data_IF_647574984232
#
_entry.id   IF_647574984232
#
_cell.length_a   1.000
_cell.length_b   1.000
_cell.length_c   1.000
_cell.angle_alpha   90.00
_cell.angle_beta   90.00
_cell.angle_gamma   90.00
#
_symmetry.space_group_name_H-M   'P 1'
#
loop_
_entity.id
_entity.type
_entity.pdbx_description
1 polymer ?
#
# COMPACT_ATOMS: atom_id res chain seq x y z
N UNK A 1 -0.63 -27.33 -22.49
CA UNK A 1 -0.73 -28.81 -22.99
C UNK A 1 0.61 -29.73 -23.03
N UNK A 2 1.26 -29.11 -23.85
CA UNK A 2 2.24 -30.40 -24.12
C UNK A 2 3.39 -30.26 -22.31
N UNK A 3 3.69 -29.59 -21.98
CA UNK A 3 4.69 -29.51 -21.08
C UNK A 3 4.06 -30.06 -19.72
N UNK A 4 2.52 -29.91 -19.84
CA UNK A 4 1.69 -30.39 -18.67
C UNK A 4 1.94 -32.41 -18.85
N UNK A 5 1.73 -32.80 -20.09
CA UNK A 5 1.45 -34.24 -20.48
C UNK A 5 2.85 -35.00 -20.31
N UNK A 6 3.80 -33.83 -20.39
CA UNK A 6 5.22 -34.84 -20.38
C UNK A 6 5.62 -35.02 -18.69
N UNK A 7 5.18 -33.79 -17.85
CA UNK A 7 5.08 -34.41 -16.25
C UNK A 7 4.07 -35.17 -15.83
N UNK A 8 3.13 -35.71 -16.44
CA UNK A 8 2.46 -36.98 -15.60
C UNK A 8 2.66 -38.30 -15.45
N UNK A 9 4.00 -38.91 -16.09
CA UNK A 9 4.42 -39.62 -15.82
C UNK A 9 5.47 -39.63 -14.28
N UNK A 10 6.33 -38.33 -14.12
CA UNK A 10 6.30 -38.33 -12.82
C UNK A 10 5.66 -37.83 -11.44
N UNK A 11 4.87 -37.43 -11.86
CA UNK A 11 3.49 -36.96 -10.94
C UNK A 11 3.12 -38.84 -10.46
N UNK A 12 2.68 -38.93 -11.59
CA UNK A 12 2.34 -40.72 -11.23
C UNK A 12 3.05 -41.81 -10.19
N UNK A 13 4.11 -41.47 -10.64
CA UNK A 13 5.36 -41.93 -9.76
C UNK A 13 5.18 -41.18 -8.59
N UNK A 14 5.44 -40.14 -8.31
CA UNK A 14 4.98 -39.64 -6.49
C UNK A 14 4.03 -39.57 -6.07
N UNK A 15 2.91 -40.05 -6.95
CA UNK A 15 1.72 -40.37 -6.58
C UNK A 15 1.50 -41.77 -5.46
N UNK A 16 2.29 -42.45 -6.64
CA UNK A 16 2.11 -44.25 -5.70
C UNK A 16 3.32 -44.12 -5.16
N UNK A 17 4.53 -43.52 -4.27
CA UNK A 17 5.52 -43.08 -3.37
C UNK A 17 4.12 -42.38 -2.32
N UNK A 18 3.63 -41.78 -2.36
CA UNK A 18 2.67 -41.13 -1.51
C UNK A 18 1.51 -42.19 -0.96
N UNK A 19 0.92 -42.48 -1.86
CA UNK A 19 -0.61 -43.68 -1.83
C UNK A 19 0.52 -44.80 -0.31
N UNK A 20 1.75 -45.20 -1.06
CA UNK A 20 2.31 -46.18 -0.58
C UNK A 20 2.92 -46.03 1.16
N UNK A 21 3.39 -44.41 1.13
CA UNK A 21 3.68 -43.83 2.46
C UNK A 21 2.27 -43.64 3.37
N UNK A 22 1.19 -43.31 2.70
CA UNK A 22 -0.01 -43.32 3.51
C UNK A 22 -0.51 -44.59 4.00
N UNK A 23 -0.42 -45.71 3.38
CA UNK A 23 -0.55 -46.73 3.59
C UNK A 23 0.00 -47.83 4.71
N UNK A 24 1.33 -47.47 4.34
CA UNK A 24 2.28 -47.61 5.80
C UNK A 24 2.09 -46.98 7.28
N UNK A 25 1.44 -45.60 6.95
CA UNK A 25 1.19 -44.61 8.12
C UNK A 25 -0.32 -45.02 8.91
N UNK A 26 -0.90 -45.65 7.90
CA UNK A 26 -2.50 -45.99 8.56
C UNK A 26 -2.48 -47.40 9.21
N UNK A 27 -1.45 -48.68 8.85
CA UNK A 27 -1.72 -49.67 9.24
C UNK A 27 -0.86 -48.99 10.80
N UNK A 28 0.35 -48.33 10.84
CA UNK A 28 0.50 -48.00 12.35
C UNK A 28 -0.27 -46.69 12.98
N UNK A 29 -0.84 -46.76 12.61
CA UNK A 29 -1.84 -45.65 13.60
C UNK A 29 -3.24 -45.88 13.09
N UNK A 30 -3.81 -46.88 13.15
CA UNK A 30 -5.52 -47.25 12.76
C UNK A 30 -6.12 -46.56 13.32
N UNK A 31 -6.28 -46.09 14.70
CA UNK A 31 -7.02 -45.18 15.77
C UNK A 31 -7.13 -43.88 15.22
N UNK A 32 -6.69 -42.83 14.01
CA UNK A 32 -6.08 -41.90 13.60
C UNK A 32 -7.00 -41.35 12.25
N UNK A 33 -7.72 -40.65 12.44
CA UNK A 33 -9.17 -40.24 11.79
C UNK A 33 -8.01 -38.91 10.85
N UNK A 34 -7.93 -39.43 9.76
CA UNK A 34 -7.82 -38.50 8.58
C UNK A 34 -8.72 -37.37 8.65
N UNK A 35 -8.12 -36.34 8.57
CA UNK A 35 -8.28 -35.21 8.50
C UNK A 35 -8.43 -34.57 7.03
N UNK A 36 -8.06 -34.93 6.11
CA UNK A 36 -8.44 -34.55 4.44
C UNK A 36 -9.86 -36.05 3.78
N UNK A 37 -10.58 -34.89 4.07
CA UNK A 37 -11.29 -35.73 2.88
C UNK A 37 -10.92 -35.87 1.20
N UNK A 38 -9.84 -37.12 1.01
CA UNK A 38 -9.27 -37.85 0.24
C UNK A 38 -9.36 -39.02 -0.11
N UNK A 39 -10.56 -39.30 -1.07
CA UNK A 39 -10.43 -40.42 -1.75
C UNK A 39 -9.18 -41.53 -1.81
N UNK A 40 -8.66 -42.24 -0.79
CA UNK A 40 -7.54 -43.44 -0.51
C UNK A 40 -7.75 -45.02 -1.58
N UNK A 41 -7.33 -45.03 -2.45
CA UNK A 41 -5.91 -44.14 -2.60
C UNK A 41 -5.83 -42.93 -3.84
N UNK A 42 -5.13 -42.19 -3.86
CA UNK A 42 -5.09 -41.00 -4.98
C UNK A 42 -5.06 -41.11 -6.01
N UNK A 43 -5.42 -40.77 -6.92
CA UNK A 43 -5.54 -41.28 -8.29
C UNK A 43 -5.19 -39.83 -8.92
N UNK A 44 -4.38 -39.88 -9.98
CA UNK A 44 -3.67 -39.06 -10.40
C UNK A 44 -4.95 -37.96 -11.65
N UNK A 45 -6.10 -38.54 -11.92
CA UNK A 45 -6.93 -37.61 -12.14
C UNK A 45 -7.92 -36.69 -11.39
N UNK A 46 -7.77 -37.33 -10.29
CA UNK A 46 -8.60 -36.21 -9.05
C UNK A 46 -7.42 -35.27 -8.56
N UNK A 47 -6.21 -35.97 -8.35
CA UNK A 47 -5.15 -34.92 -7.96
C UNK A 47 -5.37 -34.03 -9.41
N UNK A 48 -5.42 -33.63 -10.24
CA UNK A 48 -5.06 -33.03 -11.05
C UNK A 48 -5.93 -31.81 -11.28
N UNK A 49 -7.25 -32.30 -10.87
CA UNK A 49 -8.84 -31.46 -10.66
C UNK A 49 -8.91 -31.05 -9.55
N UNK A 50 -7.50 -30.80 -8.50
CA UNK A 50 -7.78 -30.31 -6.79
C UNK A 50 -7.46 -28.93 -7.28
N UNK A 51 -8.32 -28.17 -6.70
CA UNK A 51 -8.63 -26.69 -6.30
C UNK A 51 -7.48 -25.88 -5.45
N UNK A 52 -6.40 -24.81 -6.12
CA UNK A 52 -5.57 -24.94 -4.86
C UNK A 52 -6.04 -24.61 -3.19
N UNK A 53 -7.18 -24.39 -3.20
CA UNK A 53 -7.27 -23.76 -1.71
C UNK A 53 -7.97 -25.41 -1.27
N UNK A 54 -7.97 -26.56 -1.89
CA UNK A 54 -8.40 -28.09 -1.36
C UNK A 54 -7.35 -28.11 0.09
N UNK A 55 -8.28 -28.81 0.97
CA UNK A 55 -7.77 -29.57 2.48
C UNK A 55 -6.46 -30.53 2.24
N UNK A 56 -5.87 -30.63 1.05
CA UNK A 56 -4.72 -31.79 0.52
C UNK A 56 -3.51 -30.63 0.44
N UNK A 57 -3.74 -29.06 0.25
CA UNK A 57 -2.69 -28.44 0.64
C UNK A 57 -2.45 -27.73 1.75
N UNK A 58 -3.60 -27.60 2.05
CA UNK A 58 -3.90 -26.63 3.23
C UNK A 58 -3.78 -27.03 4.53
N UNK A 59 -3.79 -28.10 4.91
CA UNK A 59 -4.25 -28.56 6.31
C UNK A 59 -4.11 -29.79 7.04
N UNK A 60 -4.61 -31.45 6.27
CA UNK A 60 -4.97 -32.42 6.79
C UNK A 60 -3.92 -33.70 7.01
N UNK A 61 -2.39 -33.74 6.52
CA UNK A 61 -1.35 -34.38 6.37
C UNK A 61 -0.85 -34.28 7.12
N UNK A 62 0.33 -33.16 7.43
CA UNK A 62 1.46 -33.04 7.98
C UNK A 62 1.82 -31.76 9.16
N UNK A 63 0.09 -31.38 9.48
CA UNK A 63 0.08 -30.96 10.28
C UNK A 63 -0.30 -31.65 11.70
N UNK A 64 0.54 -32.20 12.34
CA UNK A 64 0.26 -33.29 13.20
C UNK A 64 0.87 -31.93 14.52
N UNK A 65 0.74 -30.88 14.79
CA UNK A 65 1.35 -30.13 15.62
C UNK A 65 0.07 -29.97 16.59
N UNK A 66 0.60 -30.53 17.34
CA UNK A 66 0.11 -31.20 19.11
C UNK A 66 -0.06 -29.44 19.65
N UNK A 67 0.29 -28.61 19.08
CA UNK A 67 0.61 -27.54 20.06
C UNK A 67 -0.13 -26.51 19.88
N UNK A 68 -0.49 -25.89 20.89
CA UNK A 68 -2.16 -25.10 21.39
C UNK A 68 -2.32 -24.18 20.16
N UNK A 69 -1.17 -23.68 19.68
CA UNK A 69 -1.26 -22.20 18.79
C UNK A 69 -1.64 -23.20 17.43
N UNK A 70 -2.09 -24.69 17.37
CA UNK A 70 -2.29 -25.03 16.18
C UNK A 70 -3.50 -25.87 16.05
N UNK A 71 -3.79 -26.31 17.16
CA UNK A 71 -5.60 -26.60 17.14
C UNK A 71 -6.52 -26.01 18.03
N UNK A 72 -5.90 -25.29 19.00
CA UNK A 72 -7.12 -24.70 19.43
C UNK A 72 -7.39 -22.94 18.42
N UNK A 73 -8.31 -22.81 18.17
CA UNK A 73 -9.14 -21.86 17.58
C UNK A 73 -8.98 -20.20 17.94
N UNK A 74 -8.83 -19.97 19.17
CA UNK A 74 -8.93 -19.00 19.63
C UNK A 74 -7.33 -18.16 20.24
N UNK A 75 -6.32 -19.18 20.43
CA UNK A 75 -5.14 -19.04 20.21
C UNK A 75 -5.06 -18.90 19.09
N UNK A 76 -4.98 -19.33 18.36
CA UNK A 76 -4.78 -18.73 16.49
C UNK A 76 -5.04 -17.45 16.25
N UNK A 77 -6.31 -17.28 16.46
CA UNK A 77 -6.92 -16.10 16.45
C UNK A 77 -6.48 -15.33 17.33
N UNK A 78 -6.15 -15.37 18.81
CA UNK A 78 -5.46 -14.22 19.51
C UNK A 78 -4.07 -13.74 18.99
N UNK A 79 -3.06 -14.98 18.58
CA UNK A 79 -1.69 -14.85 17.63
C UNK A 79 -2.17 -14.02 16.60
N UNK A 80 -2.79 -14.05 15.54
CA UNK A 80 -2.85 -13.50 13.94
C UNK A 80 -3.35 -11.94 14.62
N UNK A 81 -3.96 -11.68 15.96
CA UNK A 81 -4.27 -10.04 16.02
C UNK A 81 -3.01 -9.91 17.03
N UNK A 82 -2.26 -10.16 17.98
CA UNK A 82 -1.26 -9.68 18.39
C UNK A 82 -0.29 -9.24 17.08
N UNK A 83 -0.31 -9.67 15.90
CA UNK A 83 0.91 -9.95 14.91
C UNK A 83 0.51 -8.91 13.84
N UNK A 84 -1.06 -8.57 13.46
CA UNK A 84 -1.79 -7.61 12.64
C UNK A 84 -1.36 -6.45 13.63
N UNK A 85 -1.63 -6.16 14.82
CA UNK A 85 -1.66 -4.95 15.80
C UNK A 85 0.19 -4.51 15.78
N UNK A 86 0.48 -5.82 15.85
CA UNK A 86 1.81 -4.98 15.50
C UNK A 86 2.60 -4.67 14.11
N UNK A 87 2.24 -5.22 13.29
CA UNK A 87 2.26 -4.44 11.98
C UNK A 87 1.32 -3.28 11.81
N UNK A 88 0.46 -3.14 11.97
CA UNK A 88 -0.46 -1.81 11.91
C UNK A 88 0.22 -0.50 12.92
N UNK A 89 0.78 -1.18 13.96
CA UNK A 89 1.92 -0.05 14.66
C UNK A 89 3.19 0.81 13.97
N UNK A 90 3.57 -0.51 13.16
CA UNK A 90 4.81 -0.32 11.99
C UNK A 90 4.90 0.26 10.98
N UNK A 91 3.39 -0.01 10.34
CA UNK A 91 2.65 0.81 9.78
C UNK A 91 2.51 2.62 9.64
N UNK A 92 2.08 2.40 10.65
CA UNK A 92 1.70 3.77 11.35
C UNK A 92 3.15 4.87 11.59
N UNK A 93 4.06 3.70 12.09
CA UNK A 93 4.82 5.08 12.15
C UNK A 93 6.25 5.11 10.66
N UNK A 94 5.81 4.50 9.81
CA UNK A 94 6.17 4.63 8.65
C UNK A 94 5.60 5.32 7.73
N UNK A 95 4.26 5.87 7.97
CA UNK A 95 3.32 6.83 7.45
C UNK A 95 3.38 7.88 8.07
N UNK A 96 3.91 8.42 9.15
CA UNK A 96 4.16 9.37 9.94
C UNK A 96 5.58 10.22 9.55
N UNK A 97 6.47 9.28 8.87
CA UNK A 97 7.68 9.73 8.49
C UNK A 97 7.47 9.80 7.52
N UNK A 98 7.20 9.34 6.51
CA UNK A 98 6.91 9.47 5.11
C UNK A 98 5.74 11.11 5.08
N UNK A 99 5.11 11.26 5.52
CA UNK A 99 4.20 12.87 6.26
C UNK A 99 5.71 14.07 6.45
N UNK A 100 5.84 13.62 7.55
CA UNK A 100 7.15 14.66 8.08
C UNK A 100 7.78 14.73 7.13
N UNK A 101 8.61 14.03 6.02
CA UNK A 101 9.44 14.22 5.18
C UNK A 101 8.91 14.68 3.57
N UNK A 102 7.32 14.68 3.08
CA UNK A 102 6.81 15.31 2.70
C UNK A 102 6.70 16.81 2.57
N UNK A 103 5.90 17.04 4.29
CA UNK A 103 6.09 18.61 4.52
C UNK A 103 7.51 19.17 4.24
N UNK A 104 8.56 18.81 5.25
CA UNK A 104 9.97 18.85 4.84
C UNK A 104 9.88 19.49 3.46
N UNK A 105 9.54 18.30 2.58
CA UNK A 105 10.25 18.65 1.10
C UNK A 105 9.12 19.81 0.76
N UNK A 106 8.17 19.80 1.21
CA UNK A 106 7.12 21.13 0.58
C UNK A 106 7.90 22.21 1.29
N UNK A 107 7.61 22.34 2.35
CA UNK A 107 8.29 23.99 2.67
C UNK A 107 9.73 24.06 2.45
N UNK A 108 10.73 22.95 2.21
CA UNK A 108 12.13 23.50 1.48
C UNK A 108 11.57 23.97 0.15
N UNK A 109 10.97 23.43 -0.70
CA UNK A 109 10.85 24.01 -1.55
C UNK A 109 9.88 25.43 -1.93
N UNK A 110 8.99 25.61 -1.01
CA UNK A 110 8.50 27.21 -0.77
C UNK A 110 9.98 27.61 -0.50
N UNK A 111 10.24 27.61 0.45
CA UNK A 111 11.74 28.84 0.57
C UNK A 111 12.50 28.96 -0.66
N UNK A 112 12.93 27.76 -1.25
CA UNK A 112 13.68 27.93 -2.62
C UNK A 112 12.64 28.74 -3.92
N UNK A 113 11.31 28.58 -3.73
CA UNK A 113 10.52 29.42 -4.57
C UNK A 113 10.22 30.96 -4.24
N UNK A 114 10.55 31.19 -2.74
CA UNK A 114 10.38 32.20 -2.19
C UNK A 114 11.98 33.29 -2.30
N UNK A 115 13.21 32.92 -2.25
CA UNK A 115 14.51 32.95 -2.18
C UNK A 115 14.43 33.59 -3.68
N UNK A 116 14.33 32.25 -4.92
CA UNK A 116 14.42 33.13 -6.06
C UNK A 116 13.52 33.96 -6.62
N UNK A 117 12.09 34.00 -6.82
CA UNK A 117 11.29 35.43 -6.86
C UNK A 117 12.30 36.55 -6.23
N UNK A 118 12.58 36.17 -5.08
CA UNK A 118 13.07 37.62 -4.23
C UNK A 118 14.42 38.15 -4.94
N UNK A 119 15.25 37.33 -5.46
CA UNK A 119 16.55 37.71 -6.12
C UNK A 119 16.05 38.29 -7.54
N UNK A 120 14.96 37.45 -8.53
CA UNK A 120 14.45 37.85 -9.42
C UNK A 120 14.16 39.56 -9.20
N UNK A 121 13.31 39.60 -8.28
CA UNK A 121 13.06 41.08 -7.99
C UNK A 121 13.68 41.85 -7.88
N UNK A 122 15.06 41.83 -7.24
CA UNK A 122 15.77 42.80 -6.58
C UNK A 122 16.63 42.97 -7.75
N UNK A 123 16.94 41.77 -9.36
CA UNK A 123 17.26 42.46 -10.52
C UNK A 123 16.98 42.83 -11.01
N UNK A 124 15.27 42.74 -11.48
CA UNK A 124 14.62 43.50 -12.51
C UNK A 124 14.96 44.83 -11.35
N UNK A 125 14.99 45.55 -10.38
CA UNK A 125 15.11 46.76 -9.98
C UNK A 125 16.29 47.37 -10.07
N UNK A 126 17.38 46.48 -9.99
CA UNK A 126 18.80 47.05 -10.85
C UNK A 126 19.16 47.35 -12.01
N UNK A 127 18.58 46.35 -12.56
CA UNK A 127 18.47 46.89 -14.59
C UNK A 127 17.40 47.70 -14.68
N UNK A 128 16.50 47.95 -13.66
CA UNK A 128 15.60 49.43 -14.32
C UNK A 128 16.37 50.52 -13.63
N UNK A 129 17.40 50.42 -12.76
CA UNK A 129 18.29 51.99 -12.23
C UNK A 129 19.22 52.00 -13.17
N UNK A 130 20.14 51.10 -13.90
CA UNK A 130 21.09 51.23 -14.35
C UNK A 130 20.45 51.68 -16.07
N UNK A 131 19.12 51.37 -16.05
CA UNK A 131 18.74 52.09 -17.22
C UNK A 131 19.06 53.75 -17.72
N UNK A 132 18.62 54.37 -16.37
CA UNK A 132 18.73 55.88 -15.74
C UNK A 132 19.98 56.23 -15.88
N UNK A 133 20.83 55.51 -15.45
CA UNK A 133 22.30 56.46 -15.00
C UNK A 133 23.61 55.19 -15.46
N UNK A 134 23.97 55.72 -16.42
CA UNK A 134 24.89 55.04 -17.72
C UNK A 134 26.14 55.15 -17.14
N UNK A 135 26.07 53.77 -15.98
CA UNK A 135 27.15 53.12 -15.22
C UNK A 135 27.29 52.15 -15.15
N UNK A 136 28.05 50.93 -15.76
CA UNK A 136 28.87 49.31 -15.23
C UNK A 136 27.54 48.84 -15.42
N UNK A 137 27.57 48.00 -16.69
CA UNK A 137 27.06 46.76 -16.77
C UNK A 137 26.60 45.69 -15.45
N UNK A 138 25.30 45.38 -15.07
CA UNK A 138 25.01 44.29 -14.00
C UNK A 138 26.11 43.03 -14.50
N UNK A 139 26.64 42.63 -13.69
CA UNK A 139 27.70 41.30 -14.01
C UNK A 139 26.34 40.45 -14.15
N UNK A 140 27.19 39.78 -15.39
CA UNK A 140 26.05 38.45 -15.57
C UNK A 140 26.13 37.74 -14.98
N UNK A 141 24.95 36.72 -14.58
CA UNK A 141 24.77 35.43 -13.52
C UNK A 141 24.16 33.86 -14.63
N UNK A 142 24.01 33.33 -13.45
CA UNK A 142 23.30 31.94 -13.90
C UNK A 142 22.50 31.86 -14.74
N UNK A 143 21.26 33.53 -14.32
CA UNK A 143 19.96 33.85 -14.86
C UNK A 143 19.96 33.62 -15.99
N UNK A 144 21.25 34.74 -16.66
CA UNK A 144 21.68 35.07 -18.04
C UNK A 144 22.70 34.18 -18.84
N UNK A 145 22.65 32.95 -18.21
CA UNK A 145 22.68 31.55 -19.17
C UNK A 145 21.64 30.72 -19.40
N UNK A 146 20.53 31.31 -18.80
CA UNK A 146 19.31 30.29 -19.12
C UNK A 146 19.01 30.71 -20.24
N UNK A 147 19.47 29.77 -21.46
CA UNK A 147 18.55 29.53 -23.07
C UNK A 147 16.98 29.63 -22.94
N UNK A 148 16.34 30.97 -22.38
CA UNK A 148 14.66 30.78 -22.23
C UNK A 148 13.71 30.73 -23.39
N UNK A 149 14.67 30.22 -24.61
CA UNK A 149 13.88 30.10 -25.76
C UNK A 149 13.56 31.31 -26.24
N UNK A 150 13.28 32.36 -27.42
CA UNK A 150 12.79 33.01 -27.95
C UNK A 150 11.14 33.57 -27.49
N UNK A 151 10.93 33.86 -26.31
CA UNK A 151 10.10 34.50 -25.69
C UNK A 151 9.93 35.67 -25.75
N UNK A 152 8.67 36.25 -26.84
CA UNK A 152 8.65 37.49 -27.00
C UNK A 152 7.56 38.32 -25.68
N UNK A 153 8.49 39.25 -25.14
CA UNK A 153 7.94 39.85 -24.16
C UNK A 153 6.79 40.63 -24.24
N UNK A 154 5.27 40.95 -24.85
CA UNK A 154 4.43 41.47 -24.28
C UNK A 154 4.50 42.04 -23.13
N UNK A 155 4.05 43.17 -22.72
CA UNK A 155 4.31 44.12 -21.61
C UNK A 155 2.87 43.61 -21.09
N UNK A 156 2.35 42.34 -21.17
CA UNK A 156 0.97 42.10 -20.29
C UNK A 156 0.89 42.60 -18.89
N UNK A 157 0.52 43.70 -18.42
CA UNK A 157 0.10 44.20 -17.00
C UNK A 157 -0.80 42.53 -16.38
N UNK A 158 -0.23 42.06 -15.75
CA UNK A 158 -1.03 40.81 -14.66
C UNK A 158 -0.76 41.83 -13.28
N UNK A 159 -1.54 41.98 -12.91
CA UNK A 159 -2.20 42.46 -11.55
C UNK A 159 -1.08 41.07 -11.08
N UNK A 160 -0.25 41.11 -10.10
CA UNK A 160 0.16 40.33 -9.03
C UNK A 160 -0.41 40.03 -8.04
N UNK A 161 -0.98 39.11 -7.46
CA UNK A 161 -2.01 39.06 -5.98
C UNK A 161 -1.15 39.43 -4.95
N UNK A 162 -1.50 40.09 -4.22
CA UNK A 162 -0.78 40.67 -2.96
C UNK A 162 -1.03 39.45 -2.22
N UNK A 163 0.09 39.59 -0.69
CA UNK A 163 0.31 38.08 0.33
C UNK A 163 -1.13 38.21 0.64
N UNK A 164 -1.77 38.80 1.12
CA UNK A 164 -3.13 38.89 1.77
C UNK A 164 -4.16 38.23 1.04
N UNK A 165 -4.32 38.27 -0.33
CA UNK A 165 -5.18 37.21 -1.13
C UNK A 165 -4.77 36.22 -1.02
N UNK A 166 -2.98 35.71 -0.96
CA UNK A 166 -2.91 34.62 -1.05
C UNK A 166 -3.17 33.85 0.39
N UNK A 167 -3.23 34.66 1.49
CA UNK A 167 -3.82 33.78 2.49
C UNK A 167 -4.36 34.13 2.84
N UNK A 168 -5.56 34.39 2.18
CA UNK A 168 -6.96 34.60 2.17
C UNK A 168 -7.66 33.20 1.86
N UNK A 169 -7.10 32.60 0.34
CA UNK A 169 -7.52 31.66 -0.18
C UNK A 169 -7.05 30.61 0.48
N UNK A 170 -5.67 30.57 1.04
CA UNK A 170 -5.24 29.69 2.13
C UNK A 170 -6.10 29.17 3.10
N UNK A 171 -6.76 29.76 3.95
CA UNK A 171 -7.73 30.02 5.14
C UNK A 171 -9.00 29.38 4.57
N UNK A 172 -9.58 29.78 3.34
CA UNK A 172 -10.63 29.48 2.82
C UNK A 172 -10.65 27.54 2.54
N UNK A 173 -9.48 27.47 1.96
CA UNK A 173 -9.52 26.01 1.63
C UNK A 173 -9.29 25.25 3.02
N UNK A 174 -8.30 25.93 3.77
CA UNK A 174 -8.18 24.88 5.12
C UNK A 174 -9.92 24.46 6.05
N UNK A 175 -10.13 25.55 5.90
CA UNK A 175 -11.62 26.10 6.59
C UNK A 175 -12.68 24.73 5.95
N UNK A 176 -12.79 24.58 4.85
CA UNK A 176 -13.62 23.86 3.90
C UNK A 176 -13.76 21.78 4.18
N UNK A 177 -12.27 21.44 4.78
CA UNK A 177 -12.66 20.37 5.41
C UNK A 177 -13.64 20.11 6.79
N UNK A 178 -14.71 20.14 6.71
CA UNK A 178 -15.39 19.43 7.65
C UNK A 178 -15.30 18.55 8.20
N UNK A 179 -14.40 18.50 9.35
CA UNK A 179 -14.62 17.02 10.28
C UNK A 179 -15.64 16.07 9.79
N UNK A 180 -15.34 15.38 9.12
CA UNK A 180 -16.36 13.97 9.58
C UNK A 180 -16.27 13.33 10.50
N UNK A 181 -16.66 13.62 12.08
CA UNK A 181 -15.56 13.13 12.95
C UNK A 181 -16.85 11.33 12.75
N UNK A 182 -17.49 10.98 11.64
CA UNK A 182 -18.47 9.59 11.79
C UNK A 182 -19.13 9.15 13.00
N UNK A 183 -20.21 10.46 13.26
CA UNK A 183 -20.90 11.03 14.40
C UNK A 183 -22.14 10.38 13.10
N UNK A 184 -22.51 10.73 11.84
CA UNK A 184 -23.58 10.05 11.15
C UNK A 184 -23.50 8.21 10.84
N UNK A 185 -22.64 7.41 11.63
CA UNK A 185 -23.09 6.17 11.45
C UNK A 185 -24.53 5.81 12.23
N UNK A 186 -25.26 5.73 10.96
CA UNK A 186 -26.65 5.16 11.49
C UNK A 186 -26.62 3.51 12.15
N UNK A 187 -27.01 3.14 13.41
CA UNK A 187 -27.21 2.69 13.87
C UNK A 187 -27.54 1.21 13.73
N UNK A 188 -27.86 1.22 12.46
CA UNK A 188 -29.28 -0.08 12.02
C UNK A 188 -28.31 -1.23 11.49
N UNK A 189 -26.93 -0.85 11.31
CA UNK A 189 -25.91 -2.29 10.58
C UNK A 189 -25.77 -3.25 11.77
N UNK A 190 -26.36 -3.25 12.90
CA UNK A 190 -25.95 -4.00 14.30
C UNK A 190 -27.64 -4.58 14.62
N UNK A 191 -28.38 -4.82 13.62
CA UNK A 191 -29.64 -5.88 14.23
C UNK A 191 -29.21 -7.13 13.88
N UNK A 192 -28.48 -7.97 15.21
CA UNK A 192 -28.73 -9.70 14.96
C UNK A 192 -30.22 -10.12 14.47
N UNK A 193 -30.05 -10.62 13.28
CA UNK A 193 -31.33 -11.11 12.76
C UNK A 193 -30.88 -12.90 13.62
N UNK A 194 -31.83 -12.50 14.92
CA UNK A 194 -31.93 -13.46 15.93
C UNK A 194 -33.40 -14.19 15.78
N UNK A 195 -33.93 -14.68 14.64
CA UNK A 195 -34.70 -15.98 14.77
C UNK A 195 -34.59 -16.83 14.26
N UNK A 196 -34.61 -17.72 15.66
CA UNK A 196 -34.84 -19.38 15.63
C UNK A 196 -36.83 -18.80 15.84
N UNK A 197 -37.34 -19.44 15.13
CA UNK A 197 -38.48 -20.24 15.30
C UNK A 197 -38.40 -21.45 14.58
N UNK A 198 -38.98 -22.30 15.65
CA UNK A 198 -39.03 -23.90 15.38
C UNK A 198 -40.06 -24.13 14.04
N UNK A 199 -40.01 -24.90 12.99
CA UNK A 199 -40.66 -25.74 12.77
C UNK A 199 -39.93 -26.91 11.62
#
# INVERSE_FOLDING_TARGET
>A
MKAMRDRTPAIKKLLDKFNKHLAKYLEKFPDQTLRISLAYPLRYEEFSKMPLDHDFWNNGLYFQLTASWAVEPNVRTGTNCVLILSRLQEEYQLIAQELARAVGWGVSHYRRFSDSIAYLSQRITRLESENDNNVEDVEMDHIDQLNLGRIKSEKAKAKIPTTGEVEAALQEVVLGDTHNDGEDANEDWMTDNNNREDV
#
